data_IF_994155258800
#
_entry.id   IF_994155258800
#
_cell.length_a   1.000
_cell.length_b   1.000
_cell.length_c   1.000
_cell.angle_alpha   90.00
_cell.angle_beta   90.00
_cell.angle_gamma   90.00
#
_symmetry.space_group_name_H-M   'P 1'
#
loop_
_entity.id
_entity.type
_entity.pdbx_description
1 polymer ?
#
# COMPACT_ATOMS: atom_id res chain seq x y z
N UNK A 1 -4.28 2.14 -15.49
CA UNK A 1 -3.43 1.22 -14.87
C UNK A 1 -3.21 0.58 -16.37
N UNK A 2 -1.37 -0.25 -15.67
CA UNK A 2 -0.77 -0.37 -16.91
C UNK A 2 -1.49 -1.81 -17.67
N UNK A 3 -1.48 -2.62 -18.62
CA UNK A 3 -2.05 -3.96 -19.21
C UNK A 3 -1.75 -5.27 -18.42
N UNK A 4 -0.57 -5.32 -17.45
CA UNK A 4 -0.43 -6.05 -16.86
C UNK A 4 -0.70 -6.11 -15.79
N UNK A 5 -1.31 -4.85 -14.70
CA UNK A 5 -2.58 -5.25 -13.72
C UNK A 5 -4.03 -4.85 -14.10
N UNK A 6 -4.24 -4.67 -15.32
CA UNK A 6 -5.73 -4.42 -15.81
C UNK A 6 -6.31 -5.70 -16.00
N UNK A 7 -4.96 -6.80 -16.64
CA UNK A 7 -5.23 -8.17 -17.11
C UNK A 7 -5.85 -8.88 -16.15
N UNK A 8 -5.45 -8.46 -14.84
CA UNK A 8 -6.50 -9.08 -13.20
C UNK A 8 -7.91 -9.01 -13.44
N UNK A 9 -8.31 -8.22 -14.29
CA UNK A 9 -10.00 -7.71 -13.89
C UNK A 9 -10.79 -8.43 -15.16
N UNK A 10 -9.59 -9.12 -16.18
CA UNK A 10 -9.85 -9.53 -17.29
C UNK A 10 -10.09 -11.23 -17.02
N UNK A 11 -8.89 -11.75 -16.50
CA UNK A 11 -9.17 -13.03 -15.88
C UNK A 11 -9.96 -13.63 -14.85
N UNK A 12 -10.49 -12.32 -14.12
CA UNK A 12 -11.56 -13.09 -13.27
C UNK A 12 -12.82 -12.65 -13.29
N UNK A 13 -13.30 -12.73 -14.78
CA UNK A 13 -13.93 -12.40 -15.61
C UNK A 13 -15.03 -11.06 -14.96
N UNK A 14 -14.62 -10.15 -14.45
CA UNK A 14 -15.30 -9.18 -13.76
C UNK A 14 -15.62 -8.04 -15.54
N UNK A 15 -14.62 -7.71 -15.64
CA UNK A 15 -14.89 -7.23 -16.86
C UNK A 15 -13.63 -8.00 -18.20
N UNK A 16 -14.50 -8.60 -18.82
CA UNK A 16 -13.83 -9.73 -20.03
C UNK A 16 -13.26 -9.05 -21.22
N UNK A 17 -14.10 -8.03 -21.54
CA UNK A 17 -13.59 -7.15 -22.45
C UNK A 17 -12.87 -5.58 -22.24
N UNK A 18 -12.48 -5.54 -21.08
CA UNK A 18 -11.55 -4.00 -20.60
C UNK A 18 -10.80 -4.31 -22.31
N UNK A 19 -10.47 -3.24 -22.83
CA UNK A 19 -9.83 -2.47 -23.29
C UNK A 19 -8.17 -1.72 -22.70
N UNK A 20 -7.01 -1.94 -22.82
CA UNK A 20 -6.56 -1.41 -22.60
C UNK A 20 -5.87 0.01 -23.80
N UNK A 21 -6.10 1.15 -23.18
CA UNK A 21 -5.58 2.41 -24.18
C UNK A 21 -4.11 2.44 -24.83
N UNK A 22 -3.61 2.76 -25.72
CA UNK A 22 -1.92 2.65 -25.97
C UNK A 22 -1.13 3.56 -25.26
N UNK A 23 -1.76 4.33 -24.46
CA UNK A 23 -0.98 5.66 -23.90
C UNK A 23 -1.02 4.39 -22.46
N UNK A 24 -1.69 3.31 -21.92
CA UNK A 24 -1.17 2.54 -20.57
C UNK A 24 0.00 2.00 -20.86
N UNK A 25 0.75 1.36 -21.88
CA UNK A 25 1.97 0.66 -21.88
C UNK A 25 3.08 0.98 -21.62
N UNK A 26 2.55 2.61 -21.80
CA UNK A 26 4.32 3.53 -21.85
C UNK A 26 4.50 4.05 -20.15
N UNK A 27 3.32 3.74 -19.32
CA UNK A 27 3.63 3.59 -18.15
C UNK A 27 5.27 2.86 -17.60
N UNK A 28 5.84 3.77 -16.77
CA UNK A 28 7.44 3.06 -16.14
C UNK A 28 7.05 2.15 -14.74
N UNK A 29 8.21 1.30 -14.98
CA UNK A 29 8.17 0.61 -14.41
C UNK A 29 8.26 0.88 -12.17
N UNK A 30 7.84 0.19 -12.01
CA UNK A 30 8.07 0.21 -10.14
C UNK A 30 9.29 0.09 -10.05
N UNK A 31 9.95 0.98 -9.40
CA UNK A 31 11.31 1.22 -9.21
C UNK A 31 11.80 0.48 -7.28
N UNK A 32 12.21 -0.20 -7.46
CA UNK A 32 12.62 -1.32 -6.21
C UNK A 32 12.09 -2.00 -6.27
N UNK A 33 11.21 -2.87 -7.40
CA UNK A 33 10.31 -4.16 -7.68
C UNK A 33 10.61 -4.61 -9.04
N UNK A 34 10.90 -5.72 -9.27
CA UNK A 34 10.70 -6.75 -10.28
C UNK A 34 9.86 -6.81 -10.74
N UNK A 35 8.07 -7.10 -10.14
CA UNK A 35 7.15 -7.01 -11.18
C UNK A 35 5.99 -5.90 -10.60
N UNK A 36 4.82 -5.78 -11.23
CA UNK A 36 3.74 -4.94 -11.01
C UNK A 36 2.56 -5.26 -10.25
N UNK A 37 2.58 -6.78 -10.34
CA UNK A 37 1.47 -7.66 -9.31
C UNK A 37 2.77 -8.42 -8.68
N UNK A 38 2.61 -8.54 -7.53
CA UNK A 38 3.19 -9.36 -6.50
C UNK A 38 2.02 -9.62 -5.33
N UNK A 39 1.92 -11.47 -5.38
CA UNK A 39 1.64 -11.63 -4.31
C UNK A 39 2.57 -12.31 -3.40
N UNK A 40 2.13 -11.60 -1.95
CA UNK A 40 3.24 -11.55 -0.97
C UNK A 40 2.22 -12.76 0.16
N UNK A 41 2.84 -13.71 -0.16
CA UNK A 41 2.28 -15.06 1.10
C UNK A 41 3.53 -15.21 2.11
N UNK A 42 2.17 -14.46 3.69
CA UNK A 42 2.83 -14.78 4.76
C UNK A 42 2.67 -16.18 5.32
N UNK A 43 3.45 -16.44 6.12
CA UNK A 43 3.06 -17.95 7.27
C UNK A 43 2.39 -17.71 8.41
N UNK A 44 2.21 -16.55 8.87
CA UNK A 44 1.62 -16.18 9.80
C UNK A 44 -0.02 -15.77 9.84
N UNK A 45 -0.50 -16.48 9.27
CA UNK A 45 -2.22 -16.26 8.92
C UNK A 45 -2.95 -16.59 10.28
N UNK A 46 -2.27 -17.20 11.12
CA UNK A 46 -3.02 -17.82 12.36
C UNK A 46 -2.89 -16.56 13.24
N UNK A 47 -2.15 -15.67 13.10
CA UNK A 47 -2.71 -14.35 14.54
C UNK A 47 -3.15 -13.15 14.30
N UNK A 48 -4.56 -13.63 13.25
CA UNK A 48 -5.42 -12.78 13.46
C UNK A 48 -5.91 -12.14 14.46
N UNK A 49 -5.86 -11.41 15.44
CA UNK A 49 -6.68 -10.65 16.35
C UNK A 49 -8.11 -10.03 16.39
N UNK A 50 -8.97 -10.45 16.79
CA UNK A 50 -10.31 -10.03 16.66
C UNK A 50 -10.43 -8.36 17.75
N UNK A 51 -11.01 -7.62 17.00
CA UNK A 51 -10.62 -6.25 17.88
C UNK A 51 -12.32 -5.66 19.04
N UNK A 52 -12.87 -6.69 19.35
CA UNK A 52 -14.39 -6.66 20.03
C UNK A 52 -14.42 -5.48 20.91
N UNK A 53 -13.39 -6.09 21.91
CA UNK A 53 -12.90 -5.26 23.29
C UNK A 53 -12.46 -4.24 22.93
N UNK A 54 -11.94 -3.80 21.51
CA UNK A 54 -10.85 -1.95 21.52
C UNK A 54 -11.93 -0.89 20.68
N UNK A 55 -13.19 -1.75 20.84
CA UNK A 55 -14.32 -0.97 20.91
C UNK A 55 -14.57 -0.20 19.13
N UNK A 56 -14.18 -1.29 18.36
CA UNK A 56 -14.07 -1.72 16.72
C UNK A 56 -15.00 -2.13 16.61
N UNK A 57 -16.17 -3.16 17.54
CA UNK A 57 -16.74 -3.80 17.15
C UNK A 57 -16.79 -5.14 16.86
N UNK A 58 -17.44 -6.14 17.00
CA UNK A 58 -16.81 -7.68 16.98
C UNK A 58 -16.68 -7.90 15.49
N UNK A 59 -16.26 -7.33 14.10
CA UNK A 59 -16.29 -6.78 12.60
C UNK A 59 -14.72 -6.66 12.49
N UNK A 60 -14.05 -6.36 13.16
CA UNK A 60 -12.77 -5.71 13.04
C UNK A 60 -11.52 -6.58 13.24
N UNK A 61 -10.34 -6.64 12.31
CA UNK A 61 -9.37 -7.90 12.81
C UNK A 61 -8.41 -6.63 12.40
N UNK A 62 -7.08 -7.07 13.44
CA UNK A 62 -6.02 -6.72 12.85
C UNK A 62 -4.77 -7.93 12.66
N UNK A 63 -3.83 -8.17 11.96
CA UNK A 63 -2.44 -9.12 11.63
C UNK A 63 -1.34 -8.01 11.94
N UNK A 64 -0.77 -8.35 13.25
CA UNK A 64 0.57 -7.68 13.58
C UNK A 64 1.51 -7.58 12.53
N UNK A 65 2.06 -9.18 12.26
CA UNK A 65 3.07 -9.42 11.59
C UNK A 65 2.44 -8.56 9.86
N UNK A 66 1.71 -9.25 9.46
CA UNK A 66 1.19 -8.18 7.83
C UNK A 66 1.42 -6.71 7.98
N UNK A 67 0.93 -6.01 9.38
CA UNK A 67 1.30 -4.90 9.14
C UNK A 67 2.87 -4.23 9.33
N UNK A 68 3.34 -4.89 9.79
CA UNK A 68 5.29 -4.91 9.79
C UNK A 68 5.43 -4.89 8.73
N UNK A 69 5.40 -6.41 7.79
CA UNK A 69 6.10 -6.58 6.38
C UNK A 69 5.34 -5.47 5.76
N UNK A 70 4.11 -5.10 5.62
CA UNK A 70 3.67 -3.92 4.42
C UNK A 70 4.40 -2.59 5.08
N UNK A 71 4.70 -2.16 6.27
CA UNK A 71 5.59 -1.31 6.50
C UNK A 71 7.23 -1.31 5.94
N UNK A 72 7.72 -2.63 6.31
CA UNK A 72 8.86 -2.60 5.12
C UNK A 72 8.87 -2.75 3.83
N UNK A 73 7.91 -2.79 2.91
CA UNK A 73 7.69 -2.93 1.76
C UNK A 73 7.52 -1.02 1.47
N UNK A 74 6.91 -0.23 2.05
CA UNK A 74 6.67 1.51 1.79
C UNK A 74 7.75 1.39 2.11
N UNK A 75 8.84 1.17 3.34
CA UNK A 75 10.15 1.48 3.73
C UNK A 75 10.61 1.63 2.76
N UNK A 76 11.05 0.86 2.00
CA UNK A 76 11.76 -0.04 1.10
C UNK A 76 11.34 0.79 -0.09
N UNK A 77 10.29 1.12 -0.47
CA UNK A 77 10.00 2.04 -1.94
C UNK A 77 10.28 3.90 -1.97
N UNK A 78 10.07 4.06 -0.44
CA UNK A 78 10.26 5.52 0.11
C UNK A 78 11.85 5.44 -0.37
N UNK A 79 12.81 4.35 0.08
CA UNK A 79 13.95 4.66 -0.45
C UNK A 79 14.44 4.71 -2.09
N UNK A 80 13.42 4.31 -2.81
CA UNK A 80 13.80 4.45 -4.56
C UNK A 80 13.11 5.83 -4.57
N UNK A 81 12.64 6.56 -4.09
CA UNK A 81 12.34 8.32 -4.54
C UNK A 81 11.41 8.32 -4.56
N UNK A 82 10.47 7.66 -4.01
CA UNK A 82 8.93 7.70 -4.37
C UNK A 82 8.42 8.91 -3.94
N UNK A 83 7.50 9.96 -4.42
CA UNK A 83 7.20 11.00 -3.35
C UNK A 83 6.14 10.75 -2.19
N UNK A 84 5.88 12.06 -1.83
CA UNK A 84 4.79 12.15 -0.52
C UNK A 84 3.08 12.05 -1.41
N UNK A 85 3.06 10.68 -0.95
CA UNK A 85 1.81 10.77 -1.58
C UNK A 85 1.51 9.07 -3.04
N UNK A 86 2.75 9.27 -3.41
CA UNK A 86 2.86 7.91 -4.53
C UNK A 86 2.69 6.53 -3.68
N UNK A 87 2.82 6.40 -2.64
CA UNK A 87 2.82 5.03 -1.84
C UNK A 87 1.32 5.12 -0.87
N UNK A 88 0.60 4.40 -1.16
CA UNK A 88 -0.96 3.76 -0.61
C UNK A 88 -0.87 2.43 0.12
N UNK A 89 -1.50 2.33 1.02
CA UNK A 89 -1.66 1.31 1.34
C UNK A 89 -3.11 0.66 2.36
N UNK A 90 -3.77 0.26 1.88
CA UNK A 90 -4.97 -0.08 2.02
C UNK A 90 -5.28 -1.29 2.41
N UNK A 91 -6.76 -1.46 3.52
CA UNK A 91 -6.59 -2.46 4.48
C UNK A 91 -8.71 -2.45 4.40
N UNK A 92 -8.91 -3.65 4.12
CA UNK A 92 -10.42 -3.47 4.55
C UNK A 92 -10.95 -3.70 6.20
N UNK A 93 -10.05 -3.74 7.27
CA UNK A 93 -10.05 -3.13 8.40
C UNK A 93 -9.87 -1.91 9.16
N UNK A 94 -10.55 -1.37 10.11
CA UNK A 94 -10.38 -0.37 9.90
C UNK A 94 -9.25 -0.56 10.92
N UNK A 95 -9.40 -1.26 12.49
CA UNK A 95 -8.58 -1.73 13.30
C UNK A 95 -7.02 -1.64 12.47
N UNK A 96 -6.83 -2.34 11.38
CA UNK A 96 -5.41 -2.64 10.71
C UNK A 96 -5.13 -1.36 10.61
N UNK A 97 -5.58 -0.77 9.98
CA UNK A 97 -5.52 0.64 9.41
C UNK A 97 -4.95 1.53 10.56
N UNK A 98 -5.79 1.52 11.63
CA UNK A 98 -5.19 2.17 12.91
C UNK A 98 -3.72 2.05 13.42
N UNK A 99 -3.65 0.32 13.72
CA UNK A 99 -2.22 -0.02 13.90
C UNK A 99 -1.19 0.30 12.95
N UNK A 100 -1.16 0.28 11.64
CA UNK A 100 -0.33 0.55 10.39
C UNK A 100 -0.05 2.41 10.91
N UNK A 101 -1.10 3.23 11.09
CA UNK A 101 -0.68 4.43 11.56
C UNK A 101 -0.27 4.81 12.26
N UNK A 102 0.01 3.68 13.63
CA UNK A 102 0.69 3.90 14.91
C UNK A 102 2.07 3.56 14.39
N UNK A 103 2.20 2.44 13.77
CA UNK A 103 3.69 1.97 13.55
C UNK A 103 4.51 2.89 12.40
N UNK A 104 3.32 3.08 11.53
CA UNK A 104 4.39 4.40 10.48
C UNK A 104 4.76 5.57 10.98
N UNK A 105 4.22 6.15 12.10
CA UNK A 105 4.39 7.44 13.28
C UNK A 105 5.93 7.17 13.66
N UNK A 106 6.22 5.97 14.13
CA UNK A 106 7.57 5.61 14.76
C UNK A 106 8.19 5.10 13.55
N UNK A 107 8.26 4.35 12.32
CA UNK A 107 8.68 3.87 11.69
C UNK A 107 9.43 5.33 10.51
N UNK A 108 10.68 5.26 10.50
CA UNK A 108 11.62 6.34 9.76
C UNK A 108 12.12 5.64 8.07
N UNK A 109 11.47 6.96 7.05
CA UNK A 109 11.75 6.64 6.07
C UNK A 109 12.28 7.51 4.95
N UNK A 110 12.83 7.53 3.79
CA UNK A 110 12.97 8.89 3.33
C UNK A 110 11.74 9.81 2.75
N UNK A 111 11.96 10.83 2.83
CA UNK A 111 10.85 11.78 2.94
C UNK A 111 11.53 12.40 1.35
N UNK A 112 10.71 12.10 0.01
CA UNK A 112 11.37 13.46 -1.11
C UNK A 112 11.03 14.52 -1.39
N UNK A 113 11.47 15.58 -1.75
CA UNK A 113 11.37 16.77 -1.60
C UNK A 113 10.13 16.89 -2.97
N UNK A 114 9.45 17.75 -2.57
CA UNK A 114 8.80 18.07 -4.17
C UNK A 114 9.82 19.01 -4.97
N UNK A 115 10.63 19.91 -4.48
CA UNK A 115 11.95 20.36 -5.41
C UNK A 115 12.73 19.08 -5.43
N UNK A 116 13.33 18.66 -6.79
CA UNK A 116 14.33 17.58 -6.77
C UNK A 116 15.71 18.23 -6.78
N UNK A 117 16.03 19.97 -6.62
CA UNK A 117 16.86 20.05 -6.51
C UNK A 117 17.72 20.18 -4.92
N UNK A 118 16.11 19.80 -3.99
CA UNK A 118 16.99 19.18 -2.42
C UNK A 118 16.89 18.16 -2.19
N UNK A 119 18.02 17.91 -1.33
CA UNK A 119 18.32 16.75 -1.06
C UNK A 119 17.28 15.63 -0.05
N UNK A 120 16.53 14.42 -0.16
CA UNK A 120 15.61 13.73 0.41
C UNK A 120 15.95 13.87 2.24
N UNK A 121 15.30 13.96 3.14
CA UNK A 121 15.19 13.91 4.63
C UNK A 121 14.92 12.58 5.25
N UNK A 122 15.39 11.91 6.43
CA UNK A 122 14.87 10.78 7.17
C UNK A 122 13.42 11.92 7.89
N UNK A 123 12.51 11.30 7.91
CA UNK A 123 11.57 11.25 9.17
C UNK A 123 10.22 10.44 9.05
N UNK A 124 9.13 10.81 9.73
CA UNK A 124 8.46 9.56 9.86
C UNK A 124 7.69 9.39 8.52
N UNK A 125 7.31 7.92 8.43
CA UNK A 125 6.84 6.68 6.77
C UNK A 125 5.44 7.52 7.15
N UNK A 126 4.73 7.50 8.07
CA UNK A 126 3.04 8.18 7.88
C UNK A 126 2.95 9.37 7.13
N UNK A 127 3.99 10.50 6.96
CA UNK A 127 4.09 12.15 6.26
C UNK A 127 4.44 11.49 4.87
N UNK A 128 4.43 9.87 4.70
CA UNK A 128 5.12 10.50 2.90
C UNK A 128 4.01 9.00 2.24
N UNK A 129 3.31 7.79 3.12
CA UNK A 129 2.29 6.88 3.22
C UNK A 129 1.01 7.08 3.10
N UNK A 130 0.19 7.09 2.19
CA UNK A 130 -1.50 7.04 2.67
C UNK A 130 -1.65 5.89 3.00
N UNK A 131 -2.65 6.15 3.67
CA UNK A 131 -3.75 5.04 4.60
C UNK A 131 -5.34 4.78 4.12
N UNK A 132 -5.29 4.15 3.92
CA UNK A 132 -7.21 4.21 3.81
C UNK A 132 -7.83 2.44 3.61
N UNK A 133 -9.01 2.67 4.31
CA UNK A 133 -10.13 1.42 4.31
C UNK A 133 -10.11 1.87 2.04
N UNK A 134 -10.49 0.11 1.91
CA UNK A 134 -11.37 0.01 0.45
C UNK A 134 -11.89 1.30 0.51
N UNK A 135 -13.06 1.27 1.18
CA UNK A 135 -14.68 2.39 0.70
C UNK A 135 -13.76 3.93 0.84
N UNK A 136 -12.74 4.20 1.81
CA UNK A 136 -11.99 5.69 1.58
C UNK A 136 -11.22 5.61 0.26
N UNK A 137 -11.15 4.91 0.01
CA UNK A 137 -10.08 4.66 -1.30
C UNK A 137 -10.81 5.00 -2.78
N UNK A 138 -12.06 4.75 -2.34
CA UNK A 138 -12.76 4.45 -3.76
C UNK A 138 -12.79 6.38 -4.68
N UNK A 139 -12.52 5.74 -5.68
CA UNK A 139 -12.33 7.23 -6.98
C UNK A 139 -11.57 7.80 -6.88
N UNK A 140 -10.08 7.53 -5.99
CA UNK A 140 -9.11 7.81 -6.01
C UNK A 140 -8.41 7.42 -7.11
#
# INVERSE_FOLDING_TARGET
MHPHMSNLLRITGRYPYLEDHPSTEQRQRIRGLNNRLIWFTNQHSGQVVGCGEKGYGNLSYVNPNEAEEVIDIAKHLTYQGYAVGDIAIITPYKAQKELSAERLSVEEGLIAPVDQSISPRRGPLIETVRLATVDSFQGE
#
